data_IF_722571176851
#
_entry.id   IF_722571176851
#
_cell.length_a   1.000
_cell.length_b   1.000
_cell.length_c   1.000
_cell.angle_alpha   90.00
_cell.angle_beta   90.00
_cell.angle_gamma   90.00
#
_symmetry.space_group_name_H-M   'P 1'
#
loop_
_entity.id
_entity.type
_entity.pdbx_description
1 polymer ?
#
# COMPACT_ATOMS: atom_id res chain seq x y z
N UNK A 1 17.12 -9.02 16.17
CA UNK A 1 17.03 -8.17 15.02
C UNK A 1 15.77 -8.04 15.13
N UNK A 2 15.60 -6.49 14.84
CA UNK A 2 14.11 -5.74 14.98
C UNK A 2 13.75 -5.59 13.75
N UNK A 3 12.98 -6.55 12.70
CA UNK A 3 12.22 -6.31 11.74
C UNK A 3 10.94 -5.61 11.81
N UNK A 4 10.64 -4.51 10.74
CA UNK A 4 9.76 -3.85 10.51
C UNK A 4 9.23 -4.03 9.43
N UNK A 5 8.21 -4.21 9.19
CA UNK A 5 6.98 -4.29 8.06
C UNK A 5 6.56 -3.30 7.49
N UNK A 6 6.84 -3.43 6.21
CA UNK A 6 6.12 -1.88 5.20
C UNK A 6 5.46 -2.76 4.49
N UNK A 7 4.22 -2.61 4.22
CA UNK A 7 3.48 -3.40 3.90
C UNK A 7 2.41 -2.59 2.76
N UNK A 8 2.08 -3.26 1.43
CA UNK A 8 1.44 -1.75 0.35
C UNK A 8 -0.31 -2.44 0.70
N UNK A 9 -1.34 -1.92 0.23
CA UNK A 9 -2.81 -2.16 1.14
C UNK A 9 -3.58 -2.49 -0.32
N UNK A 10 -3.28 -1.78 -1.37
CA UNK A 10 -4.06 -1.63 -2.71
C UNK A 10 -4.01 -2.90 -3.16
N UNK A 11 -4.42 -4.02 -3.58
CA UNK A 11 -3.58 -5.58 -4.53
C UNK A 11 -2.90 -6.22 -3.46
N UNK A 12 -2.41 -5.66 -2.56
CA UNK A 12 -1.43 -6.66 -1.19
C UNK A 12 -2.12 -7.45 0.01
N UNK A 13 -2.92 -6.16 0.85
CA UNK A 13 -3.95 -6.47 1.85
C UNK A 13 -5.06 -7.01 1.05
N UNK A 14 -5.17 -6.01 0.27
CA UNK A 14 -7.15 -6.11 -0.29
C UNK A 14 -6.50 -7.34 -1.52
N UNK A 15 -8.23 -8.21 -1.55
CA UNK A 15 -7.38 -9.21 -2.84
C UNK A 15 -7.20 -8.50 -4.66
N UNK A 16 -7.84 -7.26 -4.51
CA UNK A 16 -8.32 -6.44 -5.40
C UNK A 16 -7.57 -5.38 -5.54
N UNK A 17 -7.44 -4.63 -6.85
CA UNK A 17 -6.99 -3.09 -6.78
C UNK A 17 -8.29 -2.32 -6.81
N UNK A 18 -8.59 -2.29 -5.54
CA UNK A 18 -10.27 -1.56 -4.97
C UNK A 18 -9.79 -0.11 -5.33
N UNK A 19 -8.86 0.74 -5.17
CA UNK A 19 -8.68 1.79 -5.36
C UNK A 19 -8.98 2.12 -6.18
N UNK A 20 -8.09 1.59 -7.74
CA UNK A 20 -8.40 1.93 -9.17
C UNK A 20 -10.14 1.64 -9.64
N UNK A 21 -10.85 0.74 -9.15
CA UNK A 21 -12.20 0.14 -9.07
C UNK A 21 -12.94 1.63 -8.32
N UNK A 22 -12.56 2.18 -7.34
CA UNK A 22 -13.38 3.42 -7.49
C UNK A 22 -13.47 4.23 -8.23
N UNK A 23 -12.18 4.72 -8.66
CA UNK A 23 -12.11 6.03 -9.17
C UNK A 23 -12.56 5.65 -10.89
N UNK A 24 -12.70 4.42 -11.04
CA UNK A 24 -13.70 3.81 -12.59
C UNK A 24 -15.11 4.36 -12.09
N UNK A 25 -15.37 4.08 -10.86
CA UNK A 25 -16.56 4.27 -10.27
C UNK A 25 -17.43 5.88 -10.32
N UNK A 26 -16.29 6.62 -10.14
CA UNK A 26 -16.91 8.17 -9.82
C UNK A 26 -16.35 8.70 -10.29
N UNK A 27 -15.44 8.14 -11.36
CA UNK A 27 -14.47 9.39 -12.39
C UNK A 27 -14.56 8.59 -13.69
N UNK A 28 -15.63 7.90 -14.41
CA UNK A 28 -15.68 6.92 -15.65
C UNK A 28 -14.07 7.76 -16.65
N UNK A 29 -15.25 8.80 -17.05
CA UNK A 29 -14.46 9.44 -18.54
C UNK A 29 -13.27 9.95 -18.15
N UNK A 30 -12.80 10.63 -17.05
CA UNK A 30 -10.98 10.62 -16.68
C UNK A 30 -10.15 9.72 -16.24
N UNK A 31 -10.60 8.56 -15.93
CA UNK A 31 -10.36 7.01 -15.70
C UNK A 31 -9.87 6.22 -16.92
N UNK A 32 -10.52 6.52 -17.82
CA UNK A 32 -11.03 6.44 -19.35
C UNK A 32 -9.28 6.75 -19.94
N UNK A 33 -9.28 8.09 -19.64
CA UNK A 33 -8.46 8.86 -20.37
C UNK A 33 -7.17 8.48 -19.91
N UNK A 34 -6.74 8.66 -18.12
CA UNK A 34 -5.61 8.97 -17.60
C UNK A 34 -4.84 7.60 -16.95
N UNK A 35 -5.49 6.71 -16.69
CA UNK A 35 -5.20 5.33 -16.17
C UNK A 35 -4.50 4.80 -16.77
N UNK A 36 -4.85 4.64 -18.40
CA UNK A 36 -3.69 3.91 -19.02
C UNK A 36 -2.38 4.64 -19.20
N UNK A 37 -2.57 6.26 -19.09
CA UNK A 37 -1.30 7.28 -19.66
C UNK A 37 -0.41 7.35 -18.16
N UNK A 38 -0.81 6.71 -17.12
CA UNK A 38 -0.04 6.45 -15.47
C UNK A 38 0.52 5.00 -15.78
N UNK A 39 -0.38 4.22 -16.63
CA UNK A 39 0.38 2.79 -16.76
C UNK A 39 1.59 2.48 -17.86
N UNK A 40 1.68 3.57 -19.36
CA UNK A 40 2.64 3.95 -20.38
C UNK A 40 3.52 4.78 -19.82
N UNK A 41 3.59 4.94 -18.87
CA UNK A 41 4.13 6.53 -18.21
C UNK A 41 4.29 7.74 -18.69
N UNK A 42 3.66 8.14 -19.43
CA UNK A 42 3.08 9.39 -20.00
C UNK A 42 2.44 10.71 -19.23
N UNK A 43 1.89 10.25 -18.14
CA UNK A 43 1.54 10.82 -17.17
C UNK A 43 1.58 10.28 -15.76
N UNK A 44 2.50 10.93 -14.45
CA UNK A 44 2.72 10.75 -13.59
C UNK A 44 1.90 10.69 -12.43
N UNK A 45 2.14 9.30 -11.75
CA UNK A 45 1.29 8.65 -11.02
C UNK A 45 0.42 10.30 -10.07
N UNK A 46 1.51 11.18 -9.72
CA UNK A 46 1.20 12.26 -8.79
C UNK A 46 -0.03 13.26 -9.80
N UNK A 47 0.14 13.35 -10.94
CA UNK A 47 -0.87 14.17 -11.40
C UNK A 47 -2.44 13.24 -12.07
N UNK A 48 -1.86 12.51 -12.22
CA UNK A 48 -2.91 11.23 -12.71
C UNK A 48 -3.86 11.37 -11.27
N UNK A 49 -3.42 10.55 -10.26
CA UNK A 49 -4.23 10.35 -9.22
C UNK A 49 -4.94 11.47 -8.70
N UNK A 50 -3.99 12.79 -8.65
CA UNK A 50 -5.03 13.78 -7.92
C UNK A 50 -5.97 14.53 -8.93
N UNK A 51 -5.45 14.53 -10.15
CA UNK A 51 -6.44 14.75 -11.30
C UNK A 51 -7.86 13.58 -10.62
N UNK A 52 -7.99 12.46 -11.00
CA UNK A 52 -8.73 11.86 -10.85
C UNK A 52 -9.91 12.69 -9.50
N UNK A 53 -8.91 12.01 -8.64
CA UNK A 53 -9.22 12.27 -7.07
C UNK A 53 -10.14 13.55 -6.72
N UNK A 54 -9.54 14.52 -7.61
CA UNK A 54 -9.63 16.33 -7.10
C UNK A 54 -11.27 16.24 -7.99
N UNK A 55 -11.51 15.09 -8.60
CA UNK A 55 -13.13 15.13 -9.46
C UNK A 55 -14.18 14.66 -9.38
N UNK A 56 -13.76 14.23 -8.15
CA UNK A 56 -14.74 13.29 -7.31
C UNK A 56 -15.80 14.46 -6.45
N UNK A 57 -16.99 14.22 -6.72
CA UNK A 57 -17.58 15.10 -5.99
C UNK A 57 -17.53 15.03 -4.56
N UNK A 58 -17.37 15.52 -3.18
CA UNK A 58 -17.15 15.60 -2.13
C UNK A 58 -18.25 14.81 -1.64
N UNK A 59 -19.87 15.02 -1.96
CA UNK A 59 -20.90 14.12 -1.53
C UNK A 59 -20.39 12.54 -2.01
N UNK A 60 -19.66 11.90 -2.90
CA UNK A 60 -19.63 10.47 -2.57
C UNK A 60 -18.38 9.86 -1.75
N UNK A 61 -17.63 10.67 -1.23
CA UNK A 61 -16.87 9.84 -0.05
C UNK A 61 -17.46 9.13 0.91
N UNK A 62 -18.59 9.34 1.53
CA UNK A 62 -19.10 8.50 2.15
C UNK A 62 -19.17 7.47 1.10
N UNK A 63 -19.46 6.77 0.50
CA UNK A 63 -20.38 5.98 -0.50
C UNK A 63 -18.79 5.22 -0.81
N UNK A 64 -17.72 6.02 -1.52
CA UNK A 64 -16.37 6.18 -1.38
C UNK A 64 -15.97 4.84 0.26
N UNK A 65 -15.78 5.54 0.83
CA UNK A 65 -15.89 4.46 2.42
C UNK A 65 -16.34 3.32 2.30
N UNK A 66 -17.63 3.51 1.96
CA UNK A 66 -18.63 2.05 2.61
C UNK A 66 -18.20 0.95 1.25
N UNK A 67 -17.59 0.89 0.25
CA UNK A 67 -17.40 0.52 -0.46
C UNK A 67 -15.86 -0.01 0.00
N UNK A 68 -15.04 0.35 0.44
CA UNK A 68 -13.83 0.17 1.14
C UNK A 68 -14.05 -1.19 2.41
N UNK A 69 -15.16 -0.53 3.36
CA UNK A 69 -15.62 -1.02 4.22
C UNK A 69 -15.82 -2.76 3.66
N UNK A 70 -16.19 -2.95 2.22
CA UNK A 70 -16.56 -4.25 2.20
C UNK A 70 -15.49 -5.25 1.03
N UNK A 71 -14.05 -4.37 1.00
CA UNK A 71 -13.24 -4.45 0.36
C UNK A 71 -13.11 -6.08 0.72
N UNK A 72 -12.97 -7.26 0.48
CA UNK A 72 -12.42 -8.55 0.91
C UNK A 72 -10.36 -8.23 0.82
N UNK A 73 -10.28 -8.97 2.39
CA UNK A 73 -8.85 -8.47 2.77
C UNK A 73 -8.22 -10.02 2.32
N UNK A 74 -7.08 -10.46 1.44
CA UNK A 74 -5.74 -10.99 1.61
C UNK A 74 -6.13 -12.22 2.86
N UNK A 75 -5.94 -13.75 1.86
CA UNK A 75 -6.53 -14.89 2.74
C UNK A 75 -5.10 -14.52 3.62
N UNK A 76 -4.98 -15.01 5.33
CA UNK A 76 -3.89 -15.09 6.33
C UNK A 76 -3.74 -13.92 6.78
N UNK A 77 -4.03 -12.60 5.75
CA UNK A 77 -3.72 -11.42 6.73
C UNK A 77 -3.92 -11.13 8.15
N UNK A 78 -5.73 -11.16 9.08
CA UNK A 78 -5.26 -10.53 9.80
C UNK A 78 -4.68 -11.56 10.98
N UNK A 79 -4.69 -13.06 10.72
CA UNK A 79 -3.49 -13.91 11.71
C UNK A 79 -2.49 -13.30 11.49
N UNK A 80 -1.93 -13.06 10.60
CA UNK A 80 -0.05 -12.54 10.12
C UNK A 80 -0.08 -11.66 11.23
N UNK A 81 -1.32 -10.25 11.09
CA UNK A 81 -1.64 -9.58 12.04
C UNK A 81 -1.02 -9.59 13.44
N UNK A 82 -1.94 -10.85 13.94
CA UNK A 82 -2.21 -10.86 15.25
C UNK A 82 -1.02 -11.66 15.61
N UNK A 83 0.12 -12.27 14.63
CA UNK A 83 1.22 -12.99 14.53
C UNK A 83 2.01 -12.10 15.37
N UNK A 84 2.21 -11.11 14.44
CA UNK A 84 3.45 -9.80 14.05
C UNK A 84 2.87 -9.07 15.59
N UNK A 85 2.00 -8.75 15.74
CA UNK A 85 1.43 -8.18 17.39
C UNK A 85 2.12 -9.16 18.83
N UNK A 86 1.84 -10.44 18.46
CA UNK A 86 2.52 -11.22 19.66
C UNK A 86 3.80 -11.37 19.61
N UNK A 87 4.45 -11.34 18.63
CA UNK A 87 5.69 -11.08 18.71
C UNK A 87 6.85 -9.76 18.52
N UNK A 88 5.75 -8.65 19.16
CA UNK A 88 5.93 -7.19 18.75
C UNK A 88 6.78 -7.09 17.80
N UNK A 89 6.61 -7.36 16.66
CA UNK A 89 6.44 -6.80 15.13
C UNK A 89 5.97 -5.51 14.80
N UNK A 90 6.55 -4.31 14.54
CA UNK A 90 5.78 -3.74 13.75
C UNK A 90 5.60 -4.00 12.40
N UNK A 91 4.10 -3.73 11.99
CA UNK A 91 3.69 -3.27 10.67
C UNK A 91 2.88 -2.01 10.14
N UNK A 92 3.70 -1.62 9.17
CA UNK A 92 3.38 -0.21 8.41
C UNK A 92 2.84 -0.33 7.01
N UNK A 93 1.78 0.13 7.69
CA UNK A 93 1.10 0.38 5.58
C UNK A 93 1.40 1.54 4.96
N UNK A 94 1.86 1.18 3.58
CA UNK A 94 2.16 2.50 2.94
C UNK A 94 1.55 2.29 1.49
N UNK A 95 0.71 3.06 1.16
CA UNK A 95 -0.22 3.09 0.55
C UNK A 95 -0.36 4.06 -0.76
N UNK A 96 -0.44 4.37 -2.16
CA UNK A 96 -0.65 5.29 -3.07
C UNK A 96 -2.14 5.93 -2.74
N UNK A 97 -3.06 4.63 -2.38
CA UNK A 97 -4.64 5.07 -1.78
C UNK A 97 -4.95 6.81 -0.82
N UNK A 98 -6.08 6.55 -0.19
CA UNK A 98 -6.06 7.01 1.21
C UNK A 98 -6.31 6.64 2.38
N UNK A 99 -5.55 6.87 3.30
CA UNK A 99 -5.29 6.60 4.67
C UNK A 99 -6.68 5.56 5.63
N UNK A 100 -8.02 6.70 4.88
CA UNK A 100 -9.15 6.38 5.75
C UNK A 100 -9.49 4.95 5.27
N UNK A 101 -9.16 4.88 3.85
CA UNK A 101 -9.77 3.31 2.90
C UNK A 101 -8.79 2.33 3.69
N UNK A 102 -7.59 2.11 4.53
CA UNK A 102 -7.22 2.01 5.13
C UNK A 102 -8.13 1.67 6.65
N UNK A 103 -8.39 2.40 6.70
CA UNK A 103 -9.02 2.19 8.30
C UNK A 103 -10.36 1.81 7.83
N UNK A 104 -11.01 2.28 6.93
CA UNK A 104 -12.28 1.84 6.64
C UNK A 104 -12.55 0.27 6.66
N UNK A 105 -11.40 -0.28 5.63
CA UNK A 105 -11.46 -1.45 5.45
C UNK A 105 -10.71 -2.61 6.46
N UNK A 106 -9.75 -2.30 7.64
CA UNK A 106 -9.29 -3.16 8.20
C UNK A 106 -10.22 -3.09 9.93
N UNK A 107 -11.63 -1.83 9.74
CA UNK A 107 -12.33 -1.40 10.68
C UNK A 107 -11.70 -1.27 12.66
N UNK A 108 -11.99 -2.56 13.22
CA UNK A 108 -11.15 -2.98 14.83
C UNK A 108 -9.73 -2.77 14.83
N UNK A 109 -9.26 -3.77 13.47
CA UNK A 109 -8.15 -4.08 13.40
C UNK A 109 -7.38 -3.09 12.86
N UNK A 110 -7.90 -1.87 12.56
CA UNK A 110 -6.94 -0.60 11.92
C UNK A 110 -5.77 -0.12 13.49
N UNK A 111 -6.64 -0.51 14.58
CA UNK A 111 -5.32 -0.26 15.75
C UNK A 111 -4.64 -1.09 16.21
N UNK A 112 -4.11 -1.98 15.44
CA UNK A 112 -3.66 -3.43 15.63
C UNK A 112 -2.27 -3.03 14.45
N UNK A 113 -2.17 -2.36 13.40
CA UNK A 113 -1.53 -1.60 12.57
C UNK A 113 -0.92 -0.68 13.27
N UNK A 114 0.80 -0.40 13.55
CA UNK A 114 1.61 0.67 13.83
C UNK A 114 1.28 2.04 13.16
N UNK A 115 1.20 2.36 11.96
CA UNK A 115 1.29 3.07 11.48
C UNK A 115 0.68 2.98 9.81
N UNK A 116 0.15 4.21 9.19
CA UNK A 116 -0.41 4.11 7.85
C UNK A 116 0.21 5.91 7.25
N UNK A 117 0.56 5.45 6.08
CA UNK A 117 1.06 6.16 5.24
C UNK A 117 0.44 6.39 4.20
N UNK A 118 -0.27 7.07 3.66
CA UNK A 118 -1.22 7.11 2.56
C UNK A 118 -1.31 8.96 2.30
N UNK A 119 -2.93 8.86 1.01
CA UNK A 119 -3.03 10.21 0.74
C UNK A 119 -4.36 10.61 1.49
N UNK A 120 -4.62 12.02 2.50
CA UNK A 120 -5.41 12.41 3.05
C UNK A 120 -6.82 13.35 2.32
N UNK A 121 -7.77 13.44 2.43
CA UNK A 121 -8.80 14.30 1.37
C UNK A 121 -9.60 15.09 2.26
N UNK A 122 -9.67 16.45 1.33
CA UNK A 122 -10.61 17.24 2.51
C UNK A 122 -11.84 16.82 1.35
N UNK A 123 -13.08 17.08 2.41
CA UNK A 123 -14.22 17.32 1.79
C UNK A 123 -15.13 18.51 1.94
N UNK A 124 -14.56 19.86 2.37
CA UNK A 124 -15.32 20.76 2.79
C UNK A 124 -15.69 21.67 1.42
N UNK A 125 -14.80 21.46 0.18
CA UNK A 125 -15.24 22.00 -0.92
C UNK A 125 -16.24 21.02 -2.02
N UNK A 126 -16.76 21.11 -2.93
CA UNK A 126 -17.26 20.40 -3.95
C UNK A 126 -17.37 19.26 -4.41
N UNK A 127 -15.90 19.15 -5.00
CA UNK A 127 -14.71 18.25 -4.91
C UNK A 127 -14.01 17.96 -3.86
N UNK A 128 -13.41 17.14 -3.69
CA UNK A 128 -12.23 16.17 -2.73
C UNK A 128 -10.91 17.10 -2.87
N UNK A 129 -10.30 17.59 -2.18
CA UNK A 129 -9.22 18.09 -1.97
C UNK A 129 -8.12 16.81 -1.43
N UNK A 130 -6.81 16.98 -2.32
CA UNK A 130 -5.93 15.89 -2.09
C UNK A 130 -4.33 16.43 -1.11
N UNK A 131 -4.28 15.79 -0.22
CA UNK A 131 -2.80 15.92 0.30
C UNK A 131 -2.20 14.76 0.68
N UNK A 132 -0.63 15.17 0.69
CA UNK A 132 0.14 14.69 1.34
C UNK A 132 1.54 15.25 1.56
N UNK A 133 1.74 14.59 2.50
CA UNK A 133 3.21 15.02 3.24
C UNK A 133 4.56 13.98 2.48
N UNK A 134 4.31 13.19 1.72
CA UNK A 134 4.88 12.42 1.52
C UNK A 134 5.18 12.34 -0.36
N UNK A 135 4.82 13.82 -1.04
CA UNK A 135 4.88 14.02 -1.83
C UNK A 135 6.31 13.96 -2.46
N UNK A 136 6.61 13.32 -3.90
CA UNK A 136 7.73 13.54 -4.77
C UNK A 136 7.38 14.32 -5.85
N UNK A 137 8.63 14.13 -7.03
CA UNK A 137 8.41 14.45 -8.69
C UNK A 137 7.68 14.09 -9.15
N UNK A 138 7.36 12.47 -9.08
CA UNK A 138 6.49 11.85 -10.16
C UNK A 138 5.25 11.30 -8.97
N UNK A 139 5.32 11.23 -7.68
CA UNK A 139 4.32 10.28 -7.04
C UNK A 139 3.25 11.08 -5.88
N UNK A 140 2.60 10.78 -5.33
CA UNK A 140 2.01 11.60 -4.26
C UNK A 140 2.31 10.93 -2.99
N UNK A 141 2.67 9.93 -3.12
CA UNK A 141 3.22 8.93 -1.82
C UNK A 141 4.83 8.22 -2.19
N UNK A 142 5.42 8.86 -1.58
CA UNK A 142 6.89 8.41 -2.05
C UNK A 142 7.06 7.02 -1.07
N UNK A 143 6.88 5.55 -1.51
CA UNK A 143 7.28 4.90 -0.64
C UNK A 143 9.02 4.86 -0.40
N UNK A 144 9.58 4.46 -1.14
CA UNK A 144 10.95 4.68 -0.77
C UNK A 144 11.54 6.03 0.25
N UNK A 145 11.15 6.78 0.40
CA UNK A 145 11.46 7.39 1.41
C UNK A 145 10.67 7.55 2.46
N UNK A 146 9.56 7.16 2.61
CA UNK A 146 8.58 6.63 4.10
C UNK A 146 9.77 5.51 4.45
N UNK A 147 9.98 4.28 3.99
CA UNK A 147 10.90 2.85 4.03
C UNK A 147 12.47 3.94 4.62
N UNK A 148 12.75 4.89 4.13
CA UNK A 148 14.28 4.99 4.79
C UNK A 148 13.79 6.12 6.68
N UNK A 149 12.63 6.64 6.28
CA UNK A 149 12.77 7.57 7.14
C UNK A 149 11.90 6.80 8.17
N UNK A 150 10.87 6.07 8.15
CA UNK A 150 10.71 5.59 8.86
C UNK A 150 11.22 4.09 9.63
N UNK A 151 11.81 3.89 8.72
CA UNK A 151 13.06 2.74 9.10
C UNK A 151 13.73 2.85 9.76
N UNK A 152 14.28 4.29 9.70
CA UNK A 152 15.30 4.71 10.48
C UNK A 152 14.90 4.97 11.76
N UNK A 153 14.07 5.78 12.07
CA UNK A 153 13.15 5.93 13.57
C UNK A 153 12.83 4.75 14.29
N UNK A 154 12.44 3.51 13.48
CA UNK A 154 12.06 2.79 14.16
C UNK A 154 13.45 1.81 14.35
N UNK A 155 14.65 2.25 13.79
CA UNK A 155 15.69 1.16 13.79
C UNK A 155 15.43 -0.11 13.22
N UNK A 156 14.93 0.03 12.12
CA UNK A 156 14.46 -1.52 11.65
C UNK A 156 15.70 -2.00 11.08
N UNK A 157 15.77 -3.15 11.38
CA UNK A 157 17.11 -3.99 10.70
C UNK A 157 16.39 -5.64 10.82
N UNK A 158 16.37 -6.24 9.83
CA UNK A 158 16.29 -5.45 8.37
C UNK A 158 15.19 -5.30 8.33
N UNK A 159 14.27 -3.86 7.53
CA UNK A 159 13.41 -3.46 6.99
C UNK A 159 12.72 -4.94 5.84
N UNK A 160 11.89 -5.22 5.77
CA UNK A 160 10.89 -5.37 5.26
C UNK A 160 9.79 -5.47 4.75
N UNK A 161 9.88 -5.12 2.78
CA UNK A 161 8.38 -4.64 2.33
C UNK A 161 8.06 -5.88 1.61
N UNK A 162 6.31 -5.74 1.79
CA UNK A 162 5.34 -6.32 1.30
C UNK A 162 4.81 -5.79 0.31
N UNK A 163 4.42 -5.95 -1.71
CA UNK A 163 4.02 -5.80 -2.35
C UNK A 163 3.76 -6.45 -3.62
N UNK A 164 2.87 -5.84 -4.32
CA UNK A 164 2.28 -6.41 -5.34
C UNK A 164 2.70 -5.49 -6.94
N UNK A 165 2.94 -4.19 -6.77
CA UNK A 165 2.68 -3.52 -8.01
C UNK A 165 3.93 -2.62 -8.40
N UNK A 166 3.72 -1.40 -9.73
CA UNK A 166 4.95 -0.67 -9.86
C UNK A 166 4.78 0.26 -9.20
N UNK A 167 4.51 0.60 -8.30
CA UNK A 167 4.28 1.72 -7.16
C UNK A 167 5.29 1.39 -5.88
N UNK A 168 5.63 0.06 -5.68
CA UNK A 168 5.97 -0.11 -4.73
C UNK A 168 7.96 -0.82 -5.12
N UNK A 169 7.97 -0.54 -6.10
CA UNK A 169 9.34 -1.20 -6.91
C UNK A 169 10.79 -0.44 -6.70
N UNK A 170 10.83 0.68 -6.74
CA UNK A 170 11.57 1.91 -5.93
C UNK A 170 11.96 1.34 -4.79
N UNK A 171 11.10 0.91 -3.59
CA UNK A 171 11.00 0.82 -2.18
C UNK A 171 11.76 -0.90 -2.42
N UNK A 172 11.21 -1.59 -3.12
CA UNK A 172 11.42 -3.01 -3.49
C UNK A 172 12.72 -2.97 -3.83
N UNK A 173 13.53 -2.74 -4.60
CA UNK A 173 15.04 -2.21 -4.81
C UNK A 173 15.88 -1.87 -3.94
N UNK A 174 15.17 -1.02 -3.30
CA UNK A 174 16.20 -0.19 -1.58
C UNK A 174 15.88 -1.26 -0.25
N UNK A 175 15.16 -1.77 -0.50
CA UNK A 175 14.66 -3.17 0.31
C UNK A 175 15.85 -4.22 0.76
N UNK A 176 16.19 -4.67 1.89
CA UNK A 176 17.07 -6.19 1.68
C UNK A 176 16.10 -7.43 1.64
N UNK A 177 14.96 -7.49 2.42
CA UNK A 177 13.75 -8.04 2.12
C UNK A 177 12.24 -7.63 1.66
N UNK A 178 12.29 -8.01 0.53
CA UNK A 178 11.16 -8.47 -0.37
C UNK A 178 10.64 -9.31 -0.67
N UNK A 179 8.91 -9.38 -0.44
CA UNK A 179 7.86 -10.18 -0.47
C UNK A 179 7.30 -9.67 -1.92
N UNK A 180 6.76 -10.27 -2.66
CA UNK A 180 6.87 -9.75 -3.93
C UNK A 180 5.84 -10.55 -5.26
N UNK A 181 4.22 -10.31 -5.32
CA UNK A 181 3.58 -10.77 -5.90
C UNK A 181 3.32 -10.22 -7.38
N UNK A 182 2.53 -10.55 -8.17
CA UNK A 182 1.85 -9.96 -9.46
C UNK A 182 3.02 -9.19 -10.23
N UNK A 183 2.60 -8.30 -10.96
CA UNK A 183 4.23 -7.03 -11.50
C UNK A 183 4.98 -6.90 -10.71
N UNK A 184 5.02 -6.91 -9.78
CA UNK A 184 6.44 -6.09 -8.66
C UNK A 184 7.39 -7.69 -9.09
N UNK A 185 6.82 -8.76 -8.70
CA UNK A 185 7.50 -9.85 -9.00
C UNK A 185 8.39 -10.06 -10.32
N UNK A 186 7.03 -9.43 -11.34
CA UNK A 186 8.13 -9.48 -12.60
C UNK A 186 9.40 -8.69 -13.15
N UNK A 187 8.68 -7.04 -12.51
CA UNK A 187 9.65 -6.04 -12.39
C UNK A 187 11.39 -6.73 -11.92
N UNK A 188 11.04 -6.88 -10.22
CA UNK A 188 12.15 -7.58 -9.85
C UNK A 188 13.63 -8.49 -10.62
N UNK A 189 12.34 -9.60 -10.98
CA UNK A 189 13.14 -10.60 -11.85
C UNK A 189 13.70 -10.19 -13.25
N UNK A 190 12.97 -9.14 -14.02
CA UNK A 190 14.07 -8.10 -14.92
C UNK A 190 15.18 -7.79 -14.47
N UNK A 191 15.43 -6.80 -13.27
CA UNK A 191 16.10 -6.88 -12.36
C UNK A 191 17.25 -7.71 -11.16
N UNK A 192 17.07 -8.49 -11.50
CA UNK A 192 17.60 -9.59 -10.88
C UNK A 192 17.51 -9.62 -9.42
N UNK A 193 16.58 -8.64 -8.57
CA UNK A 193 16.34 -8.32 -7.60
C UNK A 193 16.00 -9.93 -6.61
N UNK A 194 16.51 -9.94 -5.96
CA UNK A 194 15.76 -10.95 -5.08
C UNK A 194 14.69 -10.90 -4.22
N UNK A 195 13.41 -11.92 -4.50
CA UNK A 195 12.46 -11.80 -3.28
C UNK A 195 11.83 -12.63 -3.35
N UNK A 196 10.89 -12.87 -2.51
CA UNK A 196 10.19 -14.01 -1.68
C UNK A 196 8.48 -13.89 -2.18
N UNK A 197 8.19 -15.00 -3.31
CA UNK A 197 7.26 -14.75 -3.96
C UNK A 197 5.92 -15.27 -3.26
N UNK A 198 4.75 -14.94 -3.22
CA UNK A 198 3.85 -14.98 -2.23
C UNK A 198 2.57 -15.18 -3.02
N UNK A 199 1.35 -16.03 -2.48
CA UNK A 199 0.11 -15.88 -2.72
C UNK A 199 -0.80 -15.61 -2.03
N UNK A 200 -0.33 -15.74 -0.78
CA UNK A 200 -1.56 -15.44 0.35
C UNK A 200 -0.20 -15.05 2.04
N UNK A 201 -1.08 -14.28 2.68
CA UNK A 201 0.05 -14.12 3.93
C UNK A 201 0.32 -15.15 4.43
N UNK A 202 -0.24 -16.78 4.44
CA UNK A 202 0.15 -17.55 5.06
C UNK A 202 1.57 -17.65 4.53
N UNK A 203 1.90 -17.58 3.47
CA UNK A 203 3.28 -18.15 2.89
C UNK A 203 4.15 -17.12 3.13
N UNK A 204 4.04 -15.39 3.11
CA UNK A 204 4.69 -14.66 4.14
C UNK A 204 4.84 -15.09 5.45
N UNK A 205 3.74 -15.15 6.00
CA UNK A 205 3.97 -16.10 7.40
C UNK A 205 4.69 -17.16 7.95
N UNK A 206 5.06 -18.01 7.04
CA UNK A 206 5.62 -19.76 7.18
C UNK A 206 7.05 -18.77 6.81
N UNK A 207 7.33 -17.91 5.72
CA UNK A 207 8.57 -17.59 5.36
C UNK A 207 9.41 -16.50 6.29
N UNK A 208 8.91 -15.94 6.95
CA UNK A 208 9.20 -15.02 8.01
C UNK A 208 9.31 -15.61 9.11
N UNK A 209 8.69 -16.68 9.99
CA UNK A 209 9.12 -17.47 10.71
C UNK A 209 10.49 -18.14 10.44
N UNK A 210 10.82 -18.53 9.56
CA UNK A 210 11.93 -19.14 8.88
C UNK A 210 13.23 -18.19 9.05
N UNK A 211 12.77 -17.16 8.72
CA UNK A 211 13.76 -16.05 9.05
C UNK A 211 13.88 -15.31 9.83
N UNK A 212 12.79 -14.98 10.58
CA UNK A 212 13.18 -14.83 12.17
C UNK A 212 12.59 -15.53 13.62
N UNK A 213 13.36 -16.43 13.74
CA UNK A 213 13.27 -17.53 14.65
C UNK A 213 12.83 -16.91 15.45
N UNK A 214 12.03 -17.37 16.65
CA UNK A 214 12.00 -16.40 18.18
C UNK A 214 13.18 -17.36 18.95
N UNK A 215 14.22 -16.85 19.51
CA UNK A 215 14.89 -17.20 20.47
C UNK A 215 14.08 -18.64 21.71
N UNK A 216 14.17 -19.39 21.26
CA UNK A 216 14.19 -20.65 22.79
C UNK A 216 14.09 -20.37 23.76
#
# INVERSE_FOLDING_TARGET
MNPVIFCDFDGTITQDETFVGILRKFTPQKSEELIPRMYDLTLTLKDGVRALLESVESRHYPEMLEIMRTAPLRKGFLSFLDYLNVRNVSLIVVTGGLEDFVRATLGSSFREVHSVYGLRVGTDSPFLKVFSDWESGTELVSKPRILDVAGKNMRADPPVLIGDSVTDLEAALACPVVFARDRLAGYLSERQKDYLPFDDFTDIQQAFEEMFPVDA
#
